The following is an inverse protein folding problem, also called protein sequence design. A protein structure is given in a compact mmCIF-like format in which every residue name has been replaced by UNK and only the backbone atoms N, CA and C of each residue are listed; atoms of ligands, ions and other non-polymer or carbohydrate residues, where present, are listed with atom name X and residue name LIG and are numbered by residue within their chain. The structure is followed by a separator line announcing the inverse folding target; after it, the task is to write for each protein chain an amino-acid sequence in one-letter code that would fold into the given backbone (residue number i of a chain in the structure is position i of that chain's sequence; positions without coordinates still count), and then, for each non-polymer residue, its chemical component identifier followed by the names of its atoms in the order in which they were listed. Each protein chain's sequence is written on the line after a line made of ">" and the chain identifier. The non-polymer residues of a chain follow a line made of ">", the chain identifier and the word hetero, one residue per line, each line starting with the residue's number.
data_IF_282545190021
#
_entry.id   IF_282545190021
#
_cell.length_a   1.000
_cell.length_b   1.000
_cell.length_c   1.000
_cell.angle_alpha   90.00
_cell.angle_beta   90.00
_cell.angle_gamma   90.00
#
_symmetry.space_group_name_H-M   'P 1'
#
loop_
_entity.id
_entity.type
_entity.pdbx_description
1 polymer ?
#
# COMPACT_ATOMS: atom_id res chain seq x y z
N UNK A 1 11.92 -20.02 61.89
CA UNK A 1 10.03 -19.33 61.03
C UNK A 1 10.05 -19.47 59.56
N UNK A 2 9.93 -20.68 59.08
CA UNK A 2 9.69 -20.88 57.45
C UNK A 2 8.14 -21.63 56.90
N UNK A 3 7.09 -20.88 56.54
CA UNK A 3 6.10 -20.85 55.46
C UNK A 3 5.57 -20.09 55.24
N UNK A 4 4.48 -19.80 53.97
CA UNK A 4 4.51 -20.75 53.17
C UNK A 4 4.19 -19.93 51.85
N UNK A 5 4.92 -20.26 50.64
CA UNK A 5 4.15 -20.40 49.58
C UNK A 5 2.68 -19.51 49.12
N UNK A 6 2.56 -18.85 47.69
CA UNK A 6 1.33 -19.02 47.00
C UNK A 6 1.83 -18.59 45.09
N UNK A 7 1.38 -19.72 44.92
CA UNK A 7 1.70 -20.06 43.21
C UNK A 7 0.81 -18.75 42.57
N UNK A 8 1.51 -18.33 41.65
CA UNK A 8 0.50 -17.02 40.97
C UNK A 8 0.39 -18.08 39.12
N UNK A 9 -1.13 -17.99 38.92
CA UNK A 9 -1.36 -18.67 37.84
C UNK A 9 -0.86 -17.97 36.63
N UNK A 10 -1.01 -18.70 35.63
CA UNK A 10 -0.34 -18.09 34.39
C UNK A 10 -1.32 -17.32 33.61
N UNK A 11 -0.63 -16.40 33.28
CA UNK A 11 -1.30 -15.32 31.18
C UNK A 11 -1.70 -15.94 30.51
N UNK A 12 -2.19 -16.99 29.84
CA UNK A 12 -2.41 -17.01 28.50
C UNK A 12 -2.13 -15.77 27.39
N UNK A 13 -1.20 -15.32 27.18
CA UNK A 13 -1.12 -14.35 25.83
C UNK A 13 -1.22 -15.13 24.58
N UNK A 14 -2.58 -15.41 24.17
CA UNK A 14 -3.07 -15.65 22.96
C UNK A 14 -3.08 -14.51 22.01
N UNK A 15 -1.47 -15.18 21.09
CA UNK A 15 -1.09 -14.17 19.72
C UNK A 15 -2.09 -14.49 19.02
N UNK A 16 -3.10 -13.23 18.70
CA UNK A 16 -3.79 -12.90 17.75
C UNK A 16 -2.98 -12.59 16.59
N UNK A 17 -3.01 -13.18 15.76
CA UNK A 17 -1.93 -12.97 14.59
C UNK A 17 -3.30 -12.33 13.44
N UNK A 18 -3.67 -11.23 13.51
CA UNK A 18 -4.84 -10.32 12.96
C UNK A 18 -3.63 -10.78 11.77
N UNK A 19 -4.21 -11.62 10.52
CA UNK A 19 -3.45 -11.65 9.34
C UNK A 19 -4.94 -10.58 8.48
N UNK A 20 -4.28 -9.12 9.10
CA UNK A 20 -5.10 -8.21 8.18
C UNK A 20 -4.84 -8.69 6.77
N UNK A 21 -6.19 -9.40 5.92
CA UNK A 21 -6.31 -8.97 4.80
C UNK A 21 -6.49 -7.53 4.52
N UNK A 22 -5.29 -6.97 3.93
CA UNK A 22 -5.81 -5.46 3.52
C UNK A 22 -6.40 -5.28 2.20
N UNK A 23 -7.54 -5.01 2.17
CA UNK A 23 -8.06 -4.91 1.42
C UNK A 23 -7.52 -3.26 1.05
N UNK A 24 -7.63 -2.93 -0.61
CA UNK A 24 -6.78 -1.58 -0.79
C UNK A 24 -6.85 -0.50 0.20
N UNK A 25 -5.77 -0.29 0.55
CA UNK A 25 -6.36 1.20 1.16
C UNK A 25 -6.28 2.31 -0.19
N UNK A 26 -7.65 2.92 0.11
CA UNK A 26 -8.05 3.96 -0.55
C UNK A 26 -7.35 4.86 -0.10
N UNK A 27 -6.29 5.13 -0.63
CA UNK A 27 -5.33 6.02 -0.04
C UNK A 27 -6.30 7.41 -0.09
N UNK A 28 -5.72 8.01 0.95
CA UNK A 28 -6.34 9.17 1.42
C UNK A 28 -5.78 10.26 0.29
N UNK A 29 -6.76 10.64 -1.04
CA UNK A 29 -6.80 11.19 -2.29
C UNK A 29 -6.05 12.57 -1.62
N UNK A 30 -4.90 13.17 -1.03
CA UNK A 30 -4.79 14.42 -0.26
C UNK A 30 -4.16 15.33 -1.55
N UNK A 31 -4.11 14.93 -2.72
CA UNK A 31 -3.64 15.94 -3.84
C UNK A 31 -3.55 15.51 -5.23
N UNK A 32 -4.82 14.62 -5.60
CA UNK A 32 -5.44 14.37 -7.02
C UNK A 32 -5.33 15.35 -7.33
N UNK A 33 -5.33 15.94 -9.13
CA UNK A 33 -5.59 17.08 -9.51
C UNK A 33 -6.92 16.78 -10.04
N UNK A 34 -7.89 18.17 -9.95
CA UNK A 34 -9.28 18.02 -10.28
C UNK A 34 -9.52 17.45 -11.40
N UNK A 35 -10.76 16.93 -11.11
CA UNK A 35 -11.77 15.87 -11.95
C UNK A 35 -10.86 14.78 -12.02
N UNK A 36 -9.93 14.60 -11.53
CA UNK A 36 -9.17 12.92 -11.65
C UNK A 36 -9.64 11.98 -11.05
N UNK A 37 -9.57 10.53 -10.82
CA UNK A 37 -9.84 9.84 -9.26
C UNK A 37 -8.45 9.28 -9.09
N UNK A 38 -7.49 9.34 -8.37
CA UNK A 38 -6.39 8.33 -8.01
C UNK A 38 -6.85 7.11 -7.82
N UNK A 39 -5.93 6.34 -7.32
CA UNK A 39 -5.74 4.81 -6.89
C UNK A 39 -4.24 5.01 -6.46
N UNK A 40 -4.10 3.93 -5.24
CA UNK A 40 -3.11 3.82 -4.69
C UNK A 40 -2.52 2.31 -5.42
N UNK A 41 -1.10 2.27 -5.29
CA UNK A 41 -0.48 1.27 -6.01
C UNK A 41 0.64 0.97 -4.68
N UNK A 42 0.53 -0.25 -4.19
CA UNK A 42 1.53 -0.82 -3.53
C UNK A 42 2.40 -2.00 -3.75
N UNK A 43 3.82 -1.88 -3.05
CA UNK A 43 4.23 -3.49 -3.79
C UNK A 43 3.69 -4.41 -3.28
N UNK A 44 3.03 -5.30 -4.57
CA UNK A 44 2.84 -6.84 -3.87
C UNK A 44 1.18 -6.51 -4.72
N UNK A 45 0.65 -5.25 -5.10
CA UNK A 45 -0.20 -4.57 -5.68
C UNK A 45 -0.62 -5.51 -7.31
N UNK A 46 -1.28 -6.06 -8.35
CA UNK A 46 -1.40 -6.15 -9.08
C UNK A 46 -1.15 -4.85 -10.33
N UNK A 47 -0.23 -5.51 -11.46
CA UNK A 47 -0.01 -3.81 -11.97
C UNK A 47 -1.26 -3.25 -12.83
N UNK A 48 -1.19 -1.87 -12.49
CA UNK A 48 -2.26 -1.05 -12.41
C UNK A 48 -2.87 -1.18 -14.19
N UNK A 49 -1.80 -1.17 -15.07
CA UNK A 49 -2.18 -0.87 -16.83
C UNK A 49 -1.69 -2.21 -17.08
N UNK A 50 -2.05 -3.64 -16.42
CA UNK A 50 -1.78 -4.96 -16.55
C UNK A 50 -0.26 -4.95 -16.83
N UNK A 51 0.20 -4.20 -16.86
CA UNK A 51 1.64 -3.90 -17.15
C UNK A 51 2.63 -3.13 -16.12
N UNK A 52 3.80 -3.40 -16.08
CA UNK A 52 4.68 -2.70 -14.89
C UNK A 52 5.01 -1.23 -15.41
N UNK A 53 4.44 0.12 -14.27
CA UNK A 53 5.38 1.15 -14.89
C UNK A 53 6.52 1.16 -14.50
N UNK A 54 7.20 2.14 -15.10
CA UNK A 54 8.95 2.40 -14.34
C UNK A 54 9.22 3.32 -13.50
N UNK A 55 8.19 3.35 -12.27
CA UNK A 55 8.68 3.68 -11.22
C UNK A 55 8.99 2.95 -10.11
N UNK A 56 9.11 3.46 -8.91
CA UNK A 56 9.88 2.88 -7.92
C UNK A 56 9.12 1.71 -7.02
N UNK A 57 8.84 -0.03 -7.59
CA UNK A 57 8.32 -0.67 -7.00
C UNK A 57 8.51 -1.23 -5.80
N UNK A 58 9.46 -0.26 -4.85
CA UNK A 58 9.47 -0.57 -3.22
C UNK A 58 8.75 0.26 -2.41
N UNK A 59 8.21 1.34 -3.19
CA UNK A 59 6.83 1.92 -2.40
C UNK A 59 5.73 2.30 -3.01
N UNK A 60 5.09 2.66 -2.21
CA UNK A 60 3.35 2.99 -2.50
C UNK A 60 3.11 4.19 -3.05
N UNK A 61 2.89 4.32 -4.96
CA UNK A 61 2.42 5.27 -5.75
C UNK A 61 0.80 5.39 -5.99
N UNK A 62 0.89 7.27 -5.64
CA UNK A 62 -0.48 7.28 -5.79
C UNK A 62 -1.04 7.86 -7.24
N UNK A 63 -1.44 7.68 -7.79
CA UNK A 63 -1.24 7.66 -9.34
C UNK A 63 -2.80 7.63 -9.78
N UNK A 64 -3.12 8.63 -10.66
CA UNK A 64 -4.19 8.38 -11.68
C UNK A 64 -3.69 8.11 -13.62
N UNK A 65 -4.53 7.73 -13.75
CA UNK A 65 -4.05 7.35 -15.56
C UNK A 65 -4.87 8.43 -16.90
N UNK A 66 -4.76 8.74 -17.64
CA UNK A 66 -5.48 8.95 -18.63
C UNK A 66 -4.79 8.48 -19.94
N UNK A 67 -5.46 8.54 -21.09
CA UNK A 67 -4.89 8.03 -22.48
C UNK A 67 -3.24 8.70 -23.16
N UNK A 68 -3.01 9.56 -22.21
CA UNK A 68 -1.44 9.66 -22.70
C UNK A 68 -0.12 9.04 -21.87
N UNK A 69 -0.43 8.96 -20.13
CA UNK A 69 -0.03 7.56 -19.47
C UNK A 69 -0.57 7.74 -18.35
N UNK A 70 0.54 7.18 -17.04
CA UNK A 70 0.40 7.13 -15.92
C UNK A 70 1.10 8.77 -14.75
N UNK A 71 0.46 9.00 -14.32
CA UNK A 71 0.73 10.29 -13.26
C UNK A 71 0.87 9.93 -12.02
N UNK A 72 2.35 10.36 -11.66
CA UNK A 72 2.47 9.89 -10.35
C UNK A 72 2.44 11.10 -9.12
N UNK A 73 1.15 11.14 -8.17
CA UNK A 73 0.93 12.24 -7.54
C UNK A 73 1.84 12.55 -6.70
N UNK A 74 2.70 11.93 -6.17
CA UNK A 74 3.34 11.65 -4.80
C UNK A 74 4.45 12.87 -5.07
N UNK A 75 5.14 12.45 -6.28
CA UNK A 75 6.14 13.09 -6.85
C UNK A 75 6.23 13.63 -8.13
N UNK A 76 5.19 13.45 -8.87
CA UNK A 76 5.03 14.88 -9.83
C UNK A 76 5.23 13.92 -11.53
N UNK A 77 5.92 12.92 -11.50
CA UNK A 77 6.79 12.18 -12.77
C UNK A 77 5.26 11.82 -13.25
N UNK A 78 5.73 11.74 -14.61
CA UNK A 78 4.38 10.90 -16.27
C UNK A 78 5.56 10.27 -16.44
N UNK A 79 4.69 8.93 -16.49
CA UNK A 79 5.02 8.12 -17.46
C UNK A 79 3.99 7.68 -18.83
N UNK A 80 4.42 7.81 -19.74
CA UNK A 80 3.89 7.93 -20.71
C UNK A 80 3.74 6.82 -21.57
N UNK A 81 2.55 6.32 -22.21
CA UNK A 81 1.64 4.71 -22.32
C UNK A 81 3.04 5.19 -23.89
N UNK A 82 3.58 5.96 -24.45
CA UNK A 82 3.80 5.74 -25.57
C UNK A 82 5.69 5.66 -25.52
N UNK A 83 5.94 5.61 -24.48
CA UNK A 83 7.95 5.80 -24.19
C UNK A 83 8.02 4.59 -23.94
N UNK A 84 6.87 3.86 -22.78
CA UNK A 84 7.02 2.48 -21.87
C UNK A 84 7.76 1.50 -23.02
N UNK A 85 8.47 0.82 -21.75
CA UNK A 85 9.51 -0.19 -22.98
C UNK A 85 9.03 -1.14 -23.15
N UNK A 86 7.35 -1.37 -23.29
CA UNK A 86 6.87 -2.49 -24.11
C UNK A 86 5.57 -2.37 -24.93
#
# INVERSE_FOLDING_TARGET
>A
MNRPSRIVLGVAAASAALSLLAAPANAESGNCPRLQACTTWCPGDPNPAGRPVPWDGSVCHDYYWDSYGVHDVGNGAFYSWATMPW
#
